data_IF_616884317430
#
_entry.id   IF_616884317430
#
_cell.length_a   1.000
_cell.length_b   1.000
_cell.length_c   1.000
_cell.angle_alpha   90.00
_cell.angle_beta   90.00
_cell.angle_gamma   90.00
#
_symmetry.space_group_name_H-M   'P 1'
#
loop_
_entity.id
_entity.type
_entity.pdbx_description
1 polymer ?
#
# COMPACT_ATOMS: atom_id res chain seq x y z
N UNK A 1 -7.41 22.36 11.75
CA UNK A 1 -6.74 21.12 11.75
C UNK A 1 -6.72 20.76 12.57
N UNK A 2 -7.13 19.73 13.23
CA UNK A 2 -7.04 19.00 14.28
C UNK A 2 -5.85 17.95 14.59
N UNK A 3 -5.51 17.32 15.07
CA UNK A 3 -4.36 16.66 15.57
C UNK A 3 -4.61 15.15 14.49
N UNK A 4 -6.07 14.54 14.47
CA UNK A 4 -6.40 13.87 14.29
C UNK A 4 -6.76 13.88 12.41
N UNK A 5 -6.62 14.66 12.21
CA UNK A 5 -6.81 14.97 10.57
C UNK A 5 -5.27 15.16 9.77
N UNK A 6 -4.66 15.58 10.86
CA UNK A 6 -3.34 15.62 10.68
C UNK A 6 -2.75 14.30 10.52
N UNK A 7 -3.16 13.60 11.67
CA UNK A 7 -2.37 11.90 11.77
C UNK A 7 -3.19 11.22 10.56
N UNK A 8 -4.23 11.31 9.82
CA UNK A 8 -5.10 10.60 8.92
C UNK A 8 -3.81 11.36 7.30
N UNK A 9 -3.66 12.38 7.61
CA UNK A 9 -3.08 13.08 6.19
C UNK A 9 -1.66 12.25 6.26
N UNK A 10 -0.62 12.01 7.08
CA UNK A 10 0.23 11.70 7.59
C UNK A 10 0.01 9.81 6.99
N UNK A 11 -0.74 9.15 7.53
CA UNK A 11 -0.70 8.15 6.91
C UNK A 11 -1.29 7.82 5.23
N UNK A 12 -2.06 8.74 5.26
CA UNK A 12 -2.32 8.45 3.56
C UNK A 12 -0.94 8.97 2.87
N UNK A 13 -0.51 9.49 3.35
CA UNK A 13 1.07 10.26 2.83
C UNK A 13 1.91 9.31 2.99
N UNK A 14 1.90 8.33 3.89
CA UNK A 14 2.92 7.40 4.51
C UNK A 14 2.69 6.32 3.72
N UNK A 15 1.16 5.85 3.15
CA UNK A 15 0.85 4.40 2.34
C UNK A 15 0.75 5.02 1.17
N UNK A 16 1.23 5.97 0.43
CA UNK A 16 1.56 6.78 -0.94
C UNK A 16 2.91 6.77 -0.84
N UNK A 17 3.88 6.43 0.11
CA UNK A 17 5.56 6.72 -0.42
C UNK A 17 5.96 5.61 0.14
N UNK A 18 5.01 4.76 0.84
CA UNK A 18 5.15 2.98 0.60
C UNK A 18 5.06 2.45 -0.68
N UNK A 19 3.66 2.84 -1.50
CA UNK A 19 3.43 2.38 -2.91
C UNK A 19 4.69 2.41 -3.74
N UNK A 20 4.80 3.96 -3.99
CA UNK A 20 5.96 4.44 -4.65
C UNK A 20 7.05 3.31 -4.45
N UNK A 21 7.91 3.60 -3.11
CA UNK A 21 8.54 2.34 -2.99
C UNK A 21 8.84 1.19 -3.51
N UNK A 22 7.63 0.68 -3.82
CA UNK A 22 7.35 -0.70 -4.30
C UNK A 22 7.79 -0.89 -5.51
N UNK A 23 7.20 0.68 -6.18
CA UNK A 23 7.39 0.34 -7.46
C UNK A 23 8.52 0.93 -7.87
N UNK A 24 9.64 1.52 -7.00
CA UNK A 24 10.70 1.57 -7.59
C UNK A 24 12.08 0.38 -7.29
N UNK A 25 11.02 -0.39 -6.24
CA UNK A 25 12.10 -1.67 -5.62
C UNK A 25 11.68 -2.32 -7.45
N UNK A 26 10.89 -2.72 -7.42
CA UNK A 26 10.25 -3.59 -8.38
C UNK A 26 11.75 -3.24 -9.64
N UNK A 27 11.34 -1.90 -10.36
CA UNK A 27 12.29 -1.37 -10.86
C UNK A 27 13.79 -1.55 -10.95
N UNK A 28 13.86 -1.47 -9.68
CA UNK A 28 15.24 -1.78 -9.86
C UNK A 28 15.65 -3.32 -9.64
N UNK A 29 15.31 -4.07 -9.05
CA UNK A 29 15.07 -5.70 -9.00
C UNK A 29 15.22 -5.76 -10.88
N UNK A 30 14.49 -5.41 -11.27
CA UNK A 30 14.40 -5.62 -13.20
C UNK A 30 15.44 -5.52 -13.62
N UNK A 31 16.42 -4.42 -13.35
CA UNK A 31 17.46 -3.79 -13.92
C UNK A 31 18.98 -4.21 -13.51
N UNK A 32 18.64 -5.43 -11.87
CA UNK A 32 19.82 -5.63 -11.47
C UNK A 32 19.78 -7.17 -12.07
N UNK A 33 19.52 -7.05 -12.96
CA UNK A 33 19.79 -8.66 -13.43
C UNK A 33 21.48 -9.33 -13.44
N UNK A 34 22.50 -8.39 -13.89
CA UNK A 34 23.90 -8.72 -13.58
C UNK A 34 24.50 -8.77 -12.51
N UNK A 35 24.07 -8.60 -11.46
CA UNK A 35 24.43 -8.33 -9.86
C UNK A 35 23.41 -9.30 -9.16
N UNK A 36 23.33 -10.42 -8.94
CA UNK A 36 22.48 -11.45 -7.99
C UNK A 36 22.75 -10.97 -6.40
N UNK A 37 24.19 -10.39 -6.23
CA UNK A 37 23.38 -10.10 -4.14
C UNK A 37 23.13 -8.94 -4.06
N UNK A 38 23.16 -8.08 -5.09
CA UNK A 38 22.27 -6.67 -5.09
C UNK A 38 20.55 -7.17 -4.97
N UNK A 39 20.51 -7.41 -6.19
CA UNK A 39 19.21 -8.22 -6.36
C UNK A 39 18.18 -8.98 -5.51
N UNK A 40 18.94 -9.71 -4.74
CA UNK A 40 18.47 -10.55 -2.97
C UNK A 40 18.30 -9.72 -2.59
N UNK A 41 19.11 -8.34 -2.21
CA UNK A 41 18.52 -7.25 -0.93
C UNK A 41 17.55 -6.45 -1.65
N UNK A 42 17.54 -6.44 -2.92
CA UNK A 42 16.24 -5.27 -3.34
C UNK A 42 15.08 -6.21 -3.04
N UNK A 43 15.18 -7.74 -3.18
CA UNK A 43 13.79 -8.99 -3.41
C UNK A 43 13.71 -8.94 -1.42
N UNK A 44 14.48 -8.94 -0.81
CA UNK A 44 13.99 -8.51 0.56
C UNK A 44 13.77 -7.18 0.94
N UNK A 45 14.17 -6.49 0.70
CA UNK A 45 13.20 -5.29 1.17
C UNK A 45 12.03 -4.77 0.49
N UNK A 46 11.89 -5.16 -0.92
CA UNK A 46 10.54 -5.19 -1.25
C UNK A 46 9.33 -5.74 -0.42
N UNK A 47 9.92 -7.40 -0.44
CA UNK A 47 8.92 -7.93 0.59
C UNK A 47 8.82 -7.11 2.24
N UNK A 48 10.15 -6.54 2.66
CA UNK A 48 9.85 -5.67 3.78
C UNK A 48 8.44 -4.61 3.62
N UNK A 49 8.84 -3.49 2.24
CA UNK A 49 8.05 -2.53 2.23
C UNK A 49 6.39 -3.10 1.77
N UNK A 50 6.20 -4.17 1.05
CA UNK A 50 5.02 -5.22 1.48
C UNK A 50 4.34 -4.75 2.42
N UNK A 51 5.10 -5.55 3.39
CA UNK A 51 4.60 -5.60 4.76
C UNK A 51 4.04 -4.63 5.53
N UNK A 52 5.61 -3.29 5.46
CA UNK A 52 5.07 -1.82 5.78
C UNK A 52 4.03 -1.30 4.96
N UNK A 53 2.84 -1.34 4.06
CA UNK A 53 2.13 -1.44 3.29
C UNK A 53 0.92 -2.33 3.78
N UNK A 54 0.75 -3.24 3.86
CA UNK A 54 -0.01 -3.93 4.87
C UNK A 54 -0.32 -3.42 6.15
N UNK A 55 0.65 -3.46 7.11
CA UNK A 55 0.30 -2.74 8.24
C UNK A 55 -0.17 -1.08 8.47
N UNK A 56 0.50 -0.39 7.01
CA UNK A 56 -0.48 1.19 7.07
C UNK A 56 -1.40 1.17 6.82
N UNK A 57 -2.18 -0.37 6.32
CA UNK A 57 -3.57 -0.53 5.53
C UNK A 57 -4.56 -0.76 7.00
N UNK A 58 -3.84 -1.66 7.94
CA UNK A 58 -4.49 -2.23 8.62
C UNK A 58 -4.45 -1.29 9.63
N UNK A 59 -3.87 -0.21 10.10
CA UNK A 59 -3.66 0.50 10.31
C UNK A 59 -4.70 1.84 10.28
N UNK A 60 -4.61 2.34 8.86
CA UNK A 60 -5.47 2.93 8.26
C UNK A 60 -7.08 2.82 8.18
N UNK A 61 -7.31 1.18 8.06
CA UNK A 61 -8.64 0.51 8.15
C UNK A 61 -9.31 0.92 9.75
N UNK A 62 -8.22 0.65 10.78
CA UNK A 62 -8.65 0.73 12.11
C UNK A 62 -8.85 2.18 12.69
N UNK A 63 -8.19 3.45 12.09
CA UNK A 63 -8.40 4.53 12.32
C UNK A 63 -9.58 4.96 11.70
N UNK A 64 -10.04 4.64 10.91
CA UNK A 64 -11.13 5.27 10.00
C UNK A 64 -12.68 4.36 10.88
N UNK A 65 -13.17 4.93 11.79
CA UNK A 65 -14.55 4.68 12.21
C UNK A 65 -15.48 4.09 11.30
N UNK A 66 -16.23 3.17 11.68
CA UNK A 66 -17.60 2.29 10.51
C UNK A 66 -16.94 1.83 9.64
N UNK A 67 -16.68 0.25 10.08
CA UNK A 67 -16.36 -0.88 8.79
C UNK A 67 -17.55 -0.65 7.89
N UNK A 68 -18.61 0.00 7.90
CA UNK A 68 -19.90 -0.02 6.84
C UNK A 68 -19.23 1.07 5.46
N UNK A 69 -17.56 2.40 5.71
CA UNK A 69 -17.60 2.76 4.56
C UNK A 69 -16.56 1.96 3.88
N UNK A 70 -15.72 0.93 4.70
CA UNK A 70 -14.72 0.11 3.82
C UNK A 70 -15.76 -0.67 3.25
N UNK A 71 -17.06 -1.38 3.59
CA UNK A 71 -17.49 -2.61 3.29
C UNK A 71 -18.68 -2.01 1.42
N UNK A 72 -18.64 -0.67 1.95
CA UNK A 72 -19.23 0.16 1.19
C UNK A 72 -18.02 0.45 -0.40
N UNK A 73 -16.99 0.48 0.21
CA UNK A 73 -15.90 0.87 -1.31
C UNK A 73 -15.61 -0.47 -1.62
N UNK A 74 -15.51 -1.69 -1.05
CA UNK A 74 -15.25 -2.97 -1.71
C UNK A 74 -16.65 -3.16 -2.26
N UNK A 75 -17.63 -2.96 -1.88
CA UNK A 75 -19.41 -4.44 -2.01
C UNK A 75 -18.95 -2.81 -3.63
N UNK A 76 -18.88 -1.55 -4.28
CA UNK A 76 -18.69 -0.68 -5.04
C UNK A 76 -17.50 -1.23 -6.26
N UNK A 77 -16.57 -1.91 -5.40
CA UNK A 77 -15.32 -2.15 -6.55
C UNK A 77 -15.92 -3.81 -6.97
N UNK A 78 -16.98 -4.22 -5.86
CA UNK A 78 -17.11 -5.29 -6.92
C UNK A 78 -18.26 -5.39 -7.76
N UNK A 79 -18.82 -4.44 -7.47
CA UNK A 79 -20.11 -4.13 -8.27
C UNK A 79 -19.05 -3.71 -9.69
N UNK A 80 -18.60 -2.70 -9.78
CA UNK A 80 -17.76 -2.49 -11.05
C UNK A 80 -17.65 -3.49 -11.78
N UNK A 81 -16.72 -4.35 -11.31
CA UNK A 81 -15.71 -5.69 -11.66
C UNK A 81 -16.60 -6.96 -11.89
N UNK A 82 -18.35 -6.93 -11.75
CA UNK A 82 -19.05 -7.50 -12.15
C UNK A 82 -19.13 -7.11 -13.59
N UNK A 83 -19.00 -7.81 -14.90
CA UNK A 83 -20.07 -7.60 -16.12
C UNK A 83 -20.87 -8.07 -16.11
N UNK A 84 -22.29 -7.19 -16.34
CA UNK A 84 -23.15 -7.55 -17.05
C UNK A 84 -24.81 -7.63 -15.71
N UNK A 85 -25.39 -6.51 -15.75
CA UNK A 85 -26.95 -6.32 -15.70
C UNK A 85 -26.97 -5.43 -16.87
#
# INVERSE_FOLDING_TARGET
MTDIENYHNWLRDAHAMEKQAEVILIAAIRRSENYPPLRTRLEQHLYETRRQLSSLQDIIARNHISRSALQDAMSRVAALASPLG
#
